data_IF_491176413361
#
_entry.id   IF_491176413361
#
_cell.length_a   1.000
_cell.length_b   1.000
_cell.length_c   1.000
_cell.angle_alpha   90.00
_cell.angle_beta   90.00
_cell.angle_gamma   90.00
#
_symmetry.space_group_name_H-M   'P 1'
#
loop_
_entity.id
_entity.type
_entity.pdbx_description
1 polymer ?
#
# COMPACT_ATOMS: atom_id res chain seq x y z
N UNK A 1 -22.27 -14.82 8.74
CA UNK A 1 -21.55 -16.51 8.53
C UNK A 1 -20.84 -16.73 9.79
N UNK A 2 -19.83 -16.35 9.90
CA UNK A 2 -18.59 -16.58 10.82
C UNK A 2 -18.32 -15.72 12.04
N UNK A 3 -18.98 -14.59 11.91
CA UNK A 3 -18.33 -13.43 13.03
C UNK A 3 -18.98 -13.88 14.26
N UNK A 4 -20.15 -14.81 14.38
CA UNK A 4 -20.59 -15.00 15.73
C UNK A 4 -19.91 -16.02 16.67
N UNK A 5 -18.44 -16.68 15.57
CA UNK A 5 -17.54 -17.54 16.38
C UNK A 5 -16.74 -17.00 16.92
N UNK A 6 -16.87 -17.74 18.53
CA UNK A 6 -15.57 -17.14 19.35
C UNK A 6 -14.34 -17.37 19.17
N UNK A 7 -14.25 -18.41 18.19
CA UNK A 7 -12.80 -18.91 17.68
C UNK A 7 -11.85 -17.50 16.68
N UNK A 8 -12.73 -17.16 16.78
CA UNK A 8 -12.25 -15.86 15.57
C UNK A 8 -12.39 -14.33 16.57
N UNK A 9 -11.35 -13.66 16.18
CA UNK A 9 -10.61 -12.71 17.53
C UNK A 9 -10.94 -11.17 16.24
N UNK A 10 -10.99 -11.73 15.21
CA UNK A 10 -10.79 -10.14 13.88
C UNK A 10 -11.01 -10.67 12.55
N UNK A 11 -10.78 -9.38 11.84
CA UNK A 11 -11.05 -9.50 10.39
C UNK A 11 -9.76 -8.58 9.90
N UNK A 12 -9.68 -9.24 8.58
CA UNK A 12 -8.69 -8.46 7.90
C UNK A 12 -9.13 -7.64 6.47
N UNK A 13 -9.40 -6.66 6.39
CA UNK A 13 -10.39 -6.14 5.55
C UNK A 13 -9.52 -6.46 3.95
N UNK A 14 -9.75 -6.70 2.77
CA UNK A 14 -9.14 -7.62 1.53
C UNK A 14 -7.60 -7.48 1.39
N UNK A 15 -6.74 -7.51 1.02
CA UNK A 15 -5.07 -7.93 1.75
C UNK A 15 -4.18 -6.63 0.60
N UNK A 16 -3.44 -5.96 0.96
CA UNK A 16 -2.54 -4.99 0.33
C UNK A 16 -2.93 -4.05 -0.24
N UNK A 17 -4.41 -3.00 0.21
CA UNK A 17 -4.79 -1.86 -0.54
C UNK A 17 -3.78 -1.20 -1.19
N UNK A 18 -3.79 -1.55 -2.91
CA UNK A 18 -3.17 -0.21 -3.64
C UNK A 18 -1.89 -0.60 -3.87
N UNK A 19 -1.53 -2.07 -3.11
CA UNK A 19 0.29 -2.82 -3.15
C UNK A 19 0.04 -4.23 -2.57
N UNK A 20 1.26 -4.60 -3.03
CA UNK A 20 1.44 -6.15 -3.30
C UNK A 20 1.49 -6.79 -4.79
N UNK A 21 2.23 -5.79 -5.54
CA UNK A 21 2.63 -6.13 -7.31
C UNK A 21 0.81 -6.05 -8.08
N UNK A 22 0.22 -5.37 -7.00
CA UNK A 22 -0.73 -5.05 -8.14
C UNK A 22 -0.87 -3.44 -8.77
N UNK A 23 -1.67 -2.84 -9.81
CA UNK A 23 -1.75 -1.40 -9.66
C UNK A 23 -1.97 -0.75 -8.60
N UNK A 24 -1.47 0.57 -8.29
CA UNK A 24 -1.37 1.45 -7.53
C UNK A 24 -2.26 3.02 -8.11
N UNK A 25 -2.99 2.44 -9.60
CA UNK A 25 -3.25 3.26 -10.61
C UNK A 25 -4.08 2.99 -11.38
N UNK A 26 -4.91 3.38 -11.99
CA UNK A 26 -6.42 3.08 -13.25
C UNK A 26 -6.55 3.36 -14.00
N UNK A 27 -6.92 3.50 -15.34
CA UNK A 27 -7.30 3.88 -16.33
C UNK A 27 -8.59 3.70 -17.75
N UNK A 28 -8.93 2.64 -16.88
CA UNK A 28 -10.68 1.93 -17.46
C UNK A 28 -11.50 3.48 -17.65
N UNK A 29 -12.69 2.87 -18.60
CA UNK A 29 -13.50 4.12 -18.55
C UNK A 29 -14.29 4.27 -17.17
N UNK A 30 -14.63 3.06 -16.32
CA UNK A 30 -14.99 3.44 -15.35
C UNK A 30 -14.60 4.65 -14.08
N UNK A 31 -12.88 4.35 -14.51
CA UNK A 31 -12.31 5.30 -13.37
C UNK A 31 -12.50 6.84 -14.55
N UNK A 32 -12.68 7.00 -15.52
CA UNK A 32 -12.52 8.46 -15.89
C UNK A 32 -13.87 8.69 -15.59
N UNK A 33 -14.93 8.18 -15.07
CA UNK A 33 -16.56 8.35 -15.31
C UNK A 33 -16.49 8.87 -13.23
N UNK A 34 -16.16 8.10 -12.38
CA UNK A 34 -15.61 8.08 -11.14
C UNK A 34 -14.72 9.31 -10.59
N UNK A 35 -13.62 9.10 -11.72
CA UNK A 35 -12.96 10.84 -11.64
C UNK A 35 -13.75 12.46 -11.94
N UNK A 36 -14.47 12.14 -12.66
CA UNK A 36 -15.03 12.86 -12.88
C UNK A 36 -16.27 13.90 -11.64
N UNK A 37 -16.80 12.19 -10.94
CA UNK A 37 -18.15 12.51 -9.98
C UNK A 37 -17.01 13.19 -8.60
N UNK A 38 -16.01 12.60 -8.98
CA UNK A 38 -14.51 13.21 -7.84
C UNK A 38 -14.48 14.64 -7.60
N UNK A 39 -14.31 15.06 -8.78
CA UNK A 39 -13.92 16.73 -9.32
C UNK A 39 -15.28 17.42 -9.17
N UNK A 40 -16.39 16.73 -9.55
CA UNK A 40 -17.42 17.61 -9.46
C UNK A 40 -18.08 17.96 -8.11
N UNK A 41 -17.40 16.86 -7.12
CA UNK A 41 -17.92 16.63 -5.52
C UNK A 41 -16.49 17.94 -5.04
N UNK A 42 -15.69 17.84 -5.25
CA UNK A 42 -14.50 18.50 -4.79
C UNK A 42 -14.79 20.10 -5.17
N UNK A 43 -14.83 20.08 -6.54
CA UNK A 43 -14.93 21.69 -7.00
C UNK A 43 -16.09 22.77 -7.30
N UNK A 44 -17.32 21.92 -7.39
CA UNK A 44 -18.74 21.90 -7.67
C UNK A 44 -18.63 22.17 -9.03
N UNK A 45 -17.88 23.77 -9.99
CA UNK A 45 -17.89 24.07 -11.12
C UNK A 45 -16.69 23.71 -11.76
N UNK A 46 -16.88 23.61 -13.12
CA UNK A 46 -15.79 23.90 -14.17
C UNK A 46 -15.22 25.13 -13.61
N UNK A 47 -15.34 26.47 -13.61
CA UNK A 47 -14.65 27.54 -13.74
C UNK A 47 -13.87 27.57 -12.43
N UNK A 48 -14.74 26.91 -10.96
CA UNK A 48 -13.49 26.75 -9.63
C UNK A 48 -12.51 25.78 -10.41
N UNK A 49 -12.69 24.64 -10.91
CA UNK A 49 -11.63 24.18 -11.38
C UNK A 49 -10.54 24.54 -12.69
N UNK A 50 -10.62 24.99 -12.90
CA UNK A 50 -9.73 25.57 -14.57
C UNK A 50 -9.61 26.92 -13.65
N UNK A 51 -9.61 27.85 -12.39
CA UNK A 51 -9.05 28.70 -12.19
C UNK A 51 -7.96 28.18 -11.05
N UNK A 52 -8.26 27.31 -10.20
CA UNK A 52 -7.49 26.10 -9.57
C UNK A 52 -6.38 25.36 -10.24
N UNK A 53 -7.01 24.83 -11.03
CA UNK A 53 -5.59 24.02 -12.22
C UNK A 53 -4.95 24.78 -12.83
N UNK A 54 -5.11 26.08 -12.70
CA UNK A 54 -4.26 27.30 -14.05
C UNK A 54 -4.84 26.59 -15.20
N UNK A 55 -5.79 26.08 -15.52
CA UNK A 55 -6.14 25.50 -17.45
C UNK A 55 -5.80 26.64 -18.06
N UNK A 56 -6.07 27.87 -17.85
CA UNK A 56 -5.00 28.55 -19.49
C UNK A 56 -3.70 28.25 -19.86
N UNK A 57 -3.06 28.02 -19.17
CA UNK A 57 -1.66 27.56 -19.22
C UNK A 57 -1.66 26.56 -20.10
N UNK A 58 -0.81 26.58 -21.53
CA UNK A 58 -0.89 25.70 -22.73
C UNK A 58 -2.25 25.62 -23.25
N UNK A 59 -3.60 26.07 -22.83
CA UNK A 59 -4.89 25.80 -23.46
C UNK A 59 -5.74 24.86 -23.05
N UNK A 60 -5.22 24.39 -21.70
CA UNK A 60 -5.86 22.73 -20.80
C UNK A 60 -7.55 23.32 -20.63
N UNK A 61 -8.02 24.59 -20.91
CA UNK A 61 -9.40 24.92 -20.28
C UNK A 61 -10.51 24.54 -20.91
N UNK A 62 -11.15 23.85 -19.38
CA UNK A 62 -11.90 22.95 -19.61
C UNK A 62 -13.61 23.40 -19.93
N UNK A 63 -14.58 23.21 -20.97
CA UNK A 63 -15.76 23.52 -21.03
C UNK A 63 -17.42 22.96 -20.76
N UNK A 64 -16.64 21.37 -20.80
CA UNK A 64 -17.46 20.07 -20.58
C UNK A 64 -16.66 19.49 -19.40
N UNK A 65 -17.17 18.60 -18.17
CA UNK A 65 -16.72 17.87 -17.33
C UNK A 65 -16.53 16.50 -18.06
N UNK A 66 -16.73 15.94 -19.40
CA UNK A 66 -16.33 14.66 -20.38
C UNK A 66 -15.58 15.13 -21.20
N UNK A 67 -14.68 16.06 -20.70
CA UNK A 67 -13.10 16.32 -21.40
C UNK A 67 -12.51 16.36 -20.64
N UNK A 68 -12.37 15.64 -19.21
CA UNK A 68 -11.52 16.02 -18.30
C UNK A 68 -11.30 14.25 -18.44
N UNK A 69 -10.14 13.96 -18.18
CA UNK A 69 -9.74 12.45 -18.21
C UNK A 69 -8.79 12.22 -16.89
N UNK A 70 -8.39 11.02 -16.26
CA UNK A 70 -7.42 10.71 -16.03
C UNK A 70 -6.25 10.82 -16.78
N UNK A 71 -4.94 11.10 -15.93
CA UNK A 71 -3.76 11.38 -16.99
C UNK A 71 -3.72 10.53 -18.11
N UNK A 72 -3.34 11.08 -19.15
CA UNK A 72 -3.60 10.37 -20.58
C UNK A 72 -2.07 10.96 -20.77
N UNK A 73 -1.35 10.02 -22.15
CA UNK A 73 0.15 9.84 -22.58
C UNK A 73 0.50 11.62 -23.43
N UNK A 74 0.79 12.47 -22.77
CA UNK A 74 1.24 14.35 -23.18
C UNK A 74 2.71 13.51 -23.98
N UNK A 75 2.88 14.27 -25.16
CA UNK A 75 4.25 14.31 -25.74
C UNK A 75 5.53 14.40 -25.23
N UNK A 76 5.24 15.72 -24.06
CA UNK A 76 6.52 15.83 -23.45
C UNK A 76 6.74 14.77 -21.53
N UNK A 77 6.01 14.21 -21.56
CA UNK A 77 5.47 13.32 -20.56
C UNK A 77 5.01 14.05 -19.04
N UNK A 78 4.76 15.65 -19.50
CA UNK A 78 4.65 16.52 -18.45
C UNK A 78 3.12 16.99 -18.06
N UNK A 79 2.04 16.16 -17.52
CA UNK A 79 1.13 16.69 -17.77
C UNK A 79 0.85 17.84 -16.42
N UNK A 80 -0.54 18.47 -16.66
CA UNK A 80 -0.64 19.62 -15.22
C UNK A 80 -0.53 18.66 -13.72
N UNK A 81 0.07 19.57 -13.17
CA UNK A 81 0.90 18.98 -11.85
C UNK A 81 -0.27 18.83 -10.66
N UNK A 82 -1.51 19.86 -10.94
CA UNK A 82 -2.94 20.05 -10.14
C UNK A 82 -3.54 18.46 -10.45
N UNK A 83 -3.48 18.16 -11.66
CA UNK A 83 -4.62 17.25 -12.46
C UNK A 83 -3.83 15.96 -11.85
N UNK A 84 -2.45 15.74 -12.40
CA UNK A 84 -1.84 14.48 -11.15
C UNK A 84 -1.96 14.61 -9.56
N UNK A 85 -1.52 15.52 -9.26
CA UNK A 85 -2.00 15.80 -7.69
C UNK A 85 -3.61 14.72 -7.65
N UNK A 86 -4.76 15.35 -7.87
CA UNK A 86 -5.85 15.05 -7.63
C UNK A 86 -6.05 13.35 -8.23
N UNK A 87 -5.51 13.25 -9.47
CA UNK A 87 -5.56 11.90 -9.58
C UNK A 87 -5.10 11.03 -8.59
N UNK A 88 -3.93 11.20 -8.14
CA UNK A 88 -3.30 10.42 -6.79
C UNK A 88 -4.45 10.46 -5.41
N UNK A 89 -4.95 11.22 -5.28
CA UNK A 89 -6.28 11.42 -4.53
C UNK A 89 -7.38 10.89 -4.76
N UNK A 90 -7.81 10.61 -5.82
CA UNK A 90 -8.94 10.06 -6.34
C UNK A 90 -8.75 8.68 -6.32
N UNK A 91 -7.43 7.91 -6.43
CA UNK A 91 -6.87 6.60 -6.09
C UNK A 91 -6.87 6.10 -4.62
N UNK A 92 -6.40 7.24 -3.82
CA UNK A 92 -6.68 7.09 -2.28
C UNK A 92 -8.14 6.90 -2.06
N UNK A 93 -8.70 7.55 -2.40
CA UNK A 93 -9.99 7.69 -2.28
C UNK A 93 -11.02 6.91 -2.97
N UNK A 94 -10.69 6.05 -3.58
CA UNK A 94 -11.43 5.41 -4.24
C UNK A 94 -11.23 4.17 -3.35
N UNK A 95 -10.02 3.76 -3.18
CA UNK A 95 -9.65 2.45 -2.05
C UNK A 95 -9.60 2.48 -1.18
N UNK A 96 -10.10 3.63 -0.14
CA UNK A 96 -10.48 3.86 1.19
C UNK A 96 -11.86 3.57 0.93
N UNK A 97 -12.65 4.05 0.33
CA UNK A 97 -14.20 3.95 -0.21
C UNK A 97 -14.49 2.36 0.02
N UNK A 98 -13.57 2.06 -0.93
CA UNK A 98 -14.04 0.38 -0.91
C UNK A 98 -13.69 -0.67 0.87
N UNK A 99 -12.45 0.17 1.17
CA UNK A 99 -12.39 -0.37 2.72
C UNK A 99 -13.42 -0.22 3.50
N UNK A 100 -13.91 1.02 3.52
CA UNK A 100 -14.89 1.79 4.18
C UNK A 100 -16.26 1.15 4.11
N UNK A 101 -16.53 0.50 2.47
CA UNK A 101 -17.79 -0.24 2.29
C UNK A 101 -17.83 -1.71 2.83
N UNK A 102 -16.51 -2.36 3.16
CA UNK A 102 -16.26 -4.14 3.89
C UNK A 102 -16.08 -3.60 5.18
N UNK A 103 -16.03 -2.62 5.96
CA UNK A 103 -16.20 -2.41 7.19
C UNK A 103 -17.39 -2.14 7.33
N UNK A 104 -18.57 -0.98 7.32
CA UNK A 104 -19.15 -0.94 6.84
C UNK A 104 -20.65 -2.34 7.35
N UNK A 105 -19.94 -3.39 5.95
CA UNK A 105 -20.37 -4.42 6.09
C UNK A 105 -20.39 -5.33 7.51
N UNK A 106 -19.01 -5.38 8.03
CA UNK A 106 -18.39 -6.17 9.00
C UNK A 106 -19.08 -5.40 10.34
N UNK A 107 -18.91 -4.34 10.43
CA UNK A 107 -18.84 -3.58 11.39
C UNK A 107 -20.80 -4.09 12.29
N UNK A 108 -21.57 -4.59 11.07
CA UNK A 108 -23.08 -4.97 10.96
C UNK A 108 -23.17 -6.18 12.10
N UNK A 109 -22.25 -7.40 11.60
CA UNK A 109 -22.38 -7.97 12.75
C UNK A 109 -20.73 -9.03 13.52
N UNK A 110 -20.21 -8.40 13.83
CA UNK A 110 -18.78 -8.10 14.56
C UNK A 110 -19.41 -8.57 15.85
N UNK A 111 -19.23 -8.97 16.68
CA UNK A 111 -19.40 -8.91 18.13
C UNK A 111 -18.64 -8.05 18.79
N UNK A 112 -19.09 -6.99 19.79
CA UNK A 112 -17.63 -6.60 20.42
C UNK A 112 -16.30 -7.41 21.00
N UNK A 113 -15.43 -6.58 20.91
CA UNK A 113 -13.99 -7.00 20.87
C UNK A 113 -13.56 -7.80 20.07
N UNK A 114 -14.12 -8.10 18.79
CA UNK A 114 -13.54 -8.61 17.24
C UNK A 114 -12.63 -7.44 16.48
N UNK A 115 -11.73 -7.33 16.34
CA UNK A 115 -11.11 -6.35 15.58
C UNK A 115 -11.19 -6.24 14.11
N UNK A 116 -10.94 -5.29 13.62
CA UNK A 116 -11.37 -4.98 12.03
C UNK A 116 -10.20 -4.39 11.65
N UNK A 117 -8.99 -4.91 10.64
CA UNK A 117 -8.06 -4.71 10.49
C UNK A 117 -7.83 -4.75 8.76
N UNK A 118 -6.41 -3.53 8.59
CA UNK A 118 -6.01 -3.98 6.83
C UNK A 118 -4.47 -4.34 7.15
N UNK A 119 -3.76 -4.96 6.30
CA UNK A 119 -2.38 -4.77 5.96
C UNK A 119 -1.93 -4.11 5.26
N UNK A 120 -0.62 -3.30 5.43
CA UNK A 120 0.38 -2.89 4.19
C UNK A 120 0.85 -1.43 4.37
N UNK A 121 1.32 -0.51 3.70
CA UNK A 121 2.09 0.60 3.73
C UNK A 121 2.37 0.72 2.70
N UNK A 122 1.67 1.10 1.57
CA UNK A 122 1.79 1.08 0.14
C UNK A 122 1.67 2.84 -0.20
N UNK A 123 2.26 2.91 -1.93
CA UNK A 123 1.98 4.69 -2.14
C UNK A 123 0.50 4.35 -2.36
N UNK A 124 0.08 5.65 -2.71
CA UNK A 124 -0.98 6.28 -3.39
C UNK A 124 -2.10 5.80 -2.42
N UNK A 125 -2.08 5.76 -1.45
CA UNK A 125 -3.24 5.50 0.10
C UNK A 125 -2.68 6.59 1.09
N UNK A 126 -3.69 7.40 1.69
CA UNK A 126 -3.85 8.00 3.17
C UNK A 126 -4.15 6.94 3.97
N UNK A 127 -3.04 6.89 4.94
CA UNK A 127 -3.25 6.14 5.63
C UNK A 127 -4.19 6.51 7.30
N UNK A 128 -3.78 7.97 7.34
CA UNK A 128 -4.57 8.79 8.43
C UNK A 128 -6.12 8.50 7.90
N UNK A 129 -6.48 8.37 6.78
CA UNK A 129 -7.68 8.90 5.79
C UNK A 129 -8.57 7.43 6.29
N UNK A 130 -7.64 6.38 6.01
CA UNK A 130 -8.26 4.84 6.13
C UNK A 130 -8.55 4.62 7.47
N UNK A 131 -7.52 4.77 8.45
CA UNK A 131 -7.46 4.54 10.02
C UNK A 131 -8.75 5.08 10.40
N UNK A 132 -9.39 6.91 9.59
CA UNK A 132 -10.70 7.54 10.42
C UNK A 132 -11.62 6.64 9.67
N UNK A 133 -11.31 5.71 8.58
CA UNK A 133 -12.73 4.94 8.50
C UNK A 133 -13.42 3.98 9.56
N UNK A 134 -12.35 3.87 10.47
CA UNK A 134 -12.73 2.82 11.72
C UNK A 134 -11.99 1.96 12.19
N UNK A 135 -11.03 1.49 11.34
CA UNK A 135 -10.25 0.45 11.53
C UNK A 135 -9.76 0.62 12.92
N UNK A 136 -9.65 -1.03 13.68
CA UNK A 136 -9.27 -0.61 14.92
C UNK A 136 -7.44 -0.25 15.41
N UNK A 137 -6.77 -0.52 14.03
CA UNK A 137 -5.29 -0.29 13.97
C UNK A 137 -5.02 -0.53 12.66
N UNK A 138 -4.02 -0.42 12.04
CA UNK A 138 -2.84 -0.42 11.22
C UNK A 138 -2.08 -1.90 10.60
N UNK A 139 -2.19 -3.18 10.24
CA UNK A 139 -1.07 -4.24 10.03
C UNK A 139 -0.39 -3.78 8.67
N UNK A 140 0.94 -4.11 9.16
CA UNK A 140 2.56 -3.18 8.29
C UNK A 140 2.78 -5.22 7.45
N UNK A 141 3.34 -5.15 6.48
CA UNK A 141 4.08 -6.37 5.81
C UNK A 141 5.44 -5.71 5.82
N UNK A 142 6.00 -6.51 6.61
CA UNK A 142 7.70 -6.26 6.87
C UNK A 142 8.65 -7.23 6.38
N UNK A 143 9.08 -6.64 5.62
CA UNK A 143 10.15 -7.84 4.66
C UNK A 143 11.43 -7.16 4.00
N UNK A 144 12.19 -7.42 5.04
CA UNK A 144 13.76 -6.31 5.08
C UNK A 144 14.48 -6.77 3.91
N UNK A 145 14.42 -8.09 4.10
CA UNK A 145 15.34 -8.41 3.05
C UNK A 145 14.95 -8.57 1.58
N UNK A 146 13.65 -7.68 1.43
CA UNK A 146 13.32 -7.47 0.02
C UNK A 146 13.99 -6.08 -0.48
N UNK A 147 15.01 -6.40 -0.99
CA UNK A 147 15.51 -4.73 -1.57
C UNK A 147 14.71 -4.21 -2.58
N UNK A 148 14.79 -2.79 -2.87
CA UNK A 148 14.11 -1.97 -4.07
C UNK A 148 14.37 -2.53 -5.34
N UNK A 149 15.28 -3.42 -5.82
CA UNK A 149 15.37 -4.39 -7.24
C UNK A 149 14.66 -5.01 -7.54
N UNK A 150 13.95 -5.65 -7.27
CA UNK A 150 12.15 -6.86 -7.75
C UNK A 150 12.48 -6.40 -8.97
N UNK A 151 12.28 -5.55 -9.88
CA UNK A 151 12.34 -5.57 -11.33
C UNK A 151 13.46 -5.78 -12.53
N UNK A 152 14.99 -5.94 -11.10
CA UNK A 152 16.09 -5.80 -11.81
C UNK A 152 16.37 -7.36 -11.92
N UNK A 153 17.16 -7.90 -13.22
CA UNK A 153 17.36 -9.07 -13.73
C UNK A 153 18.91 -9.07 -12.90
N UNK A 154 19.07 -9.45 -11.75
CA UNK A 154 20.47 -9.41 -11.14
C UNK A 154 21.14 -10.17 -11.66
N UNK A 155 22.46 -9.49 -12.05
CA UNK A 155 23.53 -10.12 -12.63
C UNK A 155 24.63 -9.96 -11.63
N UNK A 156 25.48 -11.51 -12.42
CA UNK A 156 26.48 -11.00 -11.53
C UNK A 156 27.38 -10.34 -11.24
N UNK A 157 27.47 -8.92 -11.26
CA UNK A 157 27.84 -7.87 -11.23
C UNK A 157 27.33 -7.40 -9.90
N UNK A 158 25.67 -7.47 -9.95
CA UNK A 158 24.93 -7.01 -8.67
C UNK A 158 25.40 -7.43 -7.36
N UNK A 159 26.12 -8.60 -7.41
CA UNK A 159 26.62 -9.18 -6.42
C UNK A 159 27.73 -8.79 -5.71
N UNK A 160 28.60 -8.41 -6.47
CA UNK A 160 30.11 -7.41 -6.56
C UNK A 160 29.96 -6.08 -6.09
N UNK A 161 28.91 -5.69 -6.26
CA UNK A 161 28.79 -4.30 -5.75
C UNK A 161 27.78 -3.46 -4.68
N UNK A 162 28.77 -2.88 -4.39
CA UNK A 162 28.17 -2.66 -2.67
C UNK A 162 26.87 -1.92 -2.55
N UNK A 163 25.74 -1.93 -4.00
CA UNK A 163 24.91 -1.11 -3.99
C UNK A 163 23.92 -2.15 -3.46
N UNK A 164 24.33 -3.56 -2.72
CA UNK A 164 23.47 -4.51 -2.36
C UNK A 164 23.31 -3.97 -0.83
N UNK A 165 22.14 -5.05 -0.36
CA UNK A 165 22.36 -4.67 0.82
C UNK A 165 22.74 -4.71 2.18
N UNK A 166 24.04 -5.01 2.14
CA UNK A 166 25.49 -5.46 2.67
C UNK A 166 26.48 -4.43 2.53
N UNK A 167 26.17 -3.34 2.25
CA UNK A 167 27.34 -2.30 2.47
C UNK A 167 26.53 -1.90 3.90
N UNK A 168 27.43 -1.09 4.73
CA UNK A 168 26.84 -0.55 6.06
C UNK A 168 26.56 0.90 5.53
N UNK A 169 26.44 1.11 4.44
CA UNK A 169 26.26 2.70 4.42
C UNK A 169 24.72 2.62 3.94
N UNK A 170 24.05 1.25 3.12
CA UNK A 170 23.00 1.14 2.84
C UNK A 170 21.97 0.79 4.15
N UNK A 171 21.88 1.23 5.09
CA UNK A 171 20.94 0.96 6.34
C UNK A 171 19.84 0.93 6.00
N UNK A 172 19.30 -0.09 5.17
CA UNK A 172 17.95 -0.96 4.95
C UNK A 172 16.97 -0.67 6.16
N UNK A 173 18.01 -1.33 7.37
CA UNK A 173 17.44 -1.40 8.41
C UNK A 173 16.59 -0.02 8.83
N UNK A 174 17.11 1.01 8.27
CA UNK A 174 16.91 2.79 8.89
C UNK A 174 15.32 2.70 8.20
N UNK A 175 15.17 2.10 6.90
CA UNK A 175 13.74 2.62 5.69
C UNK A 175 13.33 1.50 6.53
N UNK A 176 13.21 0.37 7.24
CA UNK A 176 11.99 -0.17 7.80
C UNK A 176 11.64 0.08 8.90
N UNK A 177 12.76 0.38 9.48
CA UNK A 177 12.45 1.31 10.82
C UNK A 177 11.51 2.54 10.57
N UNK A 178 11.74 3.29 9.23
CA UNK A 178 10.71 4.24 9.17
C UNK A 178 9.25 4.17 8.65
N UNK A 179 9.41 2.90 8.26
CA UNK A 179 8.04 1.87 8.23
C UNK A 179 7.38 1.84 9.15
N UNK A 180 7.80 1.25 10.38
CA UNK A 180 7.35 0.75 11.67
C UNK A 180 7.54 2.24 12.70
N UNK A 181 8.00 3.17 12.21
CA UNK A 181 7.80 4.39 12.62
C UNK A 181 6.45 5.10 12.17
N UNK A 182 5.90 5.48 10.65
CA UNK A 182 4.78 5.58 10.13
C UNK A 182 3.67 4.82 10.51
N UNK A 183 3.65 3.13 10.96
CA UNK A 183 2.60 2.55 11.29
C UNK A 183 2.32 2.94 13.12
N UNK A 184 2.70 3.35 13.29
CA UNK A 184 2.87 4.16 14.55
C UNK A 184 2.45 5.51 14.91
N UNK A 185 2.81 6.22 13.68
CA UNK A 185 2.04 7.91 13.46
C UNK A 185 0.99 8.21 12.97
N UNK A 186 0.49 6.88 12.42
CA UNK A 186 -1.05 6.82 11.81
C UNK A 186 -1.97 6.00 12.34
N UNK A 187 -1.45 5.21 13.11
CA UNK A 187 -2.53 4.57 13.95
C UNK A 187 -1.63 4.46 15.72
N UNK A 188 -2.62 4.53 16.74
CA UNK A 188 -1.86 4.31 17.63
C UNK A 188 -1.38 2.74 18.54
N UNK A 189 -1.97 2.20 17.90
CA UNK A 189 -1.46 0.20 18.07
C UNK A 189 -1.60 -0.04 16.40
N UNK A 190 -0.60 -1.11 16.36
CA UNK A 190 -0.35 -1.69 15.15
C UNK A 190 0.35 -2.87 15.36
N UNK A 191 0.14 -3.63 13.97
CA UNK A 191 0.31 -4.96 14.11
C UNK A 191 1.52 -5.01 12.94
N UNK A 192 2.62 -6.50 13.17
CA UNK A 192 3.12 -6.83 12.10
C UNK A 192 2.26 -8.02 11.40
N UNK A 193 1.47 -7.77 10.50
CA UNK A 193 0.73 -9.06 9.71
C UNK A 193 1.09 -9.86 8.59
N UNK A 194 2.48 -9.53 8.15
CA UNK A 194 3.12 -10.02 7.88
C UNK A 194 4.64 -9.79 8.20
N UNK A 195 5.30 -10.88 9.15
CA UNK A 195 6.84 -10.86 8.56
C UNK A 195 7.75 -11.80 7.98
N UNK A 196 8.47 -11.15 7.23
CA UNK A 196 9.31 -11.88 6.75
C UNK A 196 9.75 -13.73 7.60
N UNK A 197 9.61 -14.29 7.14
CA UNK A 197 9.94 -16.18 7.64
C UNK A 197 11.14 -16.81 7.32
N UNK A 198 11.35 -16.39 5.69
CA UNK A 198 12.22 -17.11 4.89
C UNK A 198 13.05 -16.16 3.72
N UNK A 199 13.32 -16.84 2.77
CA UNK A 199 13.89 -16.45 1.88
C UNK A 199 12.84 -15.95 1.34
N UNK A 200 12.51 -14.74 -0.11
CA UNK A 200 11.67 -13.68 -0.24
C UNK A 200 11.35 -14.49 -1.58
N UNK A 201 10.38 -14.65 -2.35
CA UNK A 201 9.46 -15.20 -3.60
C UNK A 201 8.48 -14.79 -3.93
N UNK A 202 8.20 -13.58 -4.07
CA UNK A 202 6.86 -13.07 -4.76
C UNK A 202 6.95 -13.15 -6.20
N UNK A 203 7.48 -14.23 -6.80
CA UNK A 203 8.02 -13.94 -8.34
C UNK A 203 8.30 -15.42 -8.26
N UNK A 204 8.58 -15.56 -9.67
CA UNK A 204 9.13 -17.19 -9.99
C UNK A 204 10.38 -17.65 -10.14
N UNK A 205 10.64 -16.57 -9.18
CA UNK A 205 12.74 -16.89 -8.62
C UNK A 205 12.72 -16.67 -7.26
N UNK A 206 14.17 -16.66 -7.03
CA UNK A 206 14.55 -16.26 -5.54
C UNK A 206 15.00 -14.89 -5.65
N UNK A 207 14.35 -13.93 -5.30
CA UNK A 207 14.83 -12.39 -5.52
C UNK A 207 16.10 -12.22 -4.20
N UNK A 208 15.73 -12.71 -3.24
CA UNK A 208 16.85 -12.11 -1.86
C UNK A 208 17.03 -13.68 -1.21
N UNK A 209 18.54 -13.87 -0.48
CA UNK A 209 19.06 -14.46 0.23
C UNK A 209 17.95 -14.94 1.38
N UNK A 210 17.91 -16.03 1.81
CA UNK A 210 17.35 -16.60 3.37
C UNK A 210 17.86 -15.37 4.65
N UNK A 211 17.50 -15.13 5.15
CA UNK A 211 17.76 -14.30 6.45
C UNK A 211 18.85 -15.10 7.09
N UNK A 212 20.41 -14.19 7.55
CA UNK A 212 20.77 -14.25 8.42
C UNK A 212 21.08 -15.43 9.64
N UNK A 213 21.60 -16.51 10.18
CA UNK A 213 21.26 -16.65 12.13
C UNK A 213 21.15 -15.46 12.61
N UNK A 214 19.65 -15.68 13.11
CA UNK A 214 19.78 -14.76 14.23
C UNK A 214 18.90 -13.39 13.75
N UNK A 215 18.88 -13.25 12.46
CA UNK A 215 18.26 -12.08 11.58
C UNK A 215 16.70 -12.05 12.05
N UNK A 216 15.97 -12.84 11.48
CA UNK A 216 14.21 -13.03 11.88
C UNK A 216 14.24 -12.53 12.95
N UNK A 217 15.64 -12.87 14.24
CA UNK A 217 14.94 -12.64 15.94
C UNK A 217 15.24 -11.37 16.39
N UNK A 218 16.26 -10.64 15.45
CA UNK A 218 15.98 -9.25 14.96
C UNK A 218 15.10 -8.02 14.33
N UNK A 219 14.54 -8.66 13.48
CA UNK A 219 13.84 -8.26 12.83
C UNK A 219 12.28 -7.99 13.71
N UNK A 220 11.90 -9.15 14.35
CA UNK A 220 10.88 -9.59 15.50
C UNK A 220 11.26 -8.43 16.45
N UNK A 221 12.43 -8.17 17.24
CA UNK A 221 12.61 -7.09 18.57
C UNK A 221 12.49 -6.05 17.82
N UNK A 222 12.87 -5.70 16.63
CA UNK A 222 13.12 -4.30 16.22
C UNK A 222 11.71 -3.81 16.11
N UNK A 223 10.61 -4.77 15.32
CA UNK A 223 8.93 -4.11 15.70
C UNK A 223 8.76 -4.31 16.87
N UNK A 224 9.09 -5.28 18.10
CA UNK A 224 8.88 -4.64 19.32
C UNK A 224 8.96 -3.72 19.77
N UNK A 225 10.45 -3.44 19.91
CA UNK A 225 11.08 -2.07 20.32
C UNK A 225 9.97 -0.76 19.23
N UNK A 226 9.46 -0.41 18.15
CA UNK A 226 8.84 0.18 17.55
C UNK A 226 7.24 0.24 18.22
N UNK A 227 6.90 -0.84 19.17
CA UNK A 227 5.40 -0.74 19.52
C UNK A 227 4.75 -1.60 18.81
N UNK A 228 4.77 -2.77 18.19
CA UNK A 228 4.09 -3.46 17.66
C UNK A 228 3.17 -4.36 18.46
N UNK A 229 1.87 -4.60 19.01
CA UNK A 229 1.33 -5.35 19.47
C UNK A 229 1.17 -6.70 19.18
N UNK A 230 1.14 -6.79 18.09
CA UNK A 230 1.34 -8.68 16.98
C UNK A 230 1.99 -8.89 16.18
N UNK A 231 2.75 -10.07 15.71
CA UNK A 231 3.98 -10.23 15.05
C UNK A 231 3.51 -11.59 14.17
N UNK A 232 2.78 -11.71 13.05
CA UNK A 232 2.87 -12.79 12.45
C UNK A 232 3.38 -12.92 11.06
N UNK A 233 4.03 -14.17 11.12
CA UNK A 233 4.51 -14.58 10.16
C UNK A 233 4.00 -15.16 9.03
N UNK A 234 4.65 -14.36 7.99
CA UNK A 234 4.32 -14.99 6.51
C UNK A 234 5.41 -15.80 5.87
N UNK A 235 5.32 -17.05 5.71
CA UNK A 235 3.84 -18.24 5.98
C UNK A 235 4.58 -19.16 6.89
N UNK A 236 3.55 -19.83 7.66
CA UNK A 236 3.67 -20.77 8.56
C UNK A 236 4.54 -22.15 7.73
N UNK A 237 4.09 -22.03 6.18
CA UNK A 237 4.94 -23.34 5.33
C UNK A 237 4.94 -23.15 3.93
N UNK A 238 6.13 -23.42 3.00
CA UNK A 238 6.16 -22.97 1.98
C UNK A 238 5.31 -23.65 1.20
N UNK A 239 4.79 -22.74 0.30
CA UNK A 239 4.22 -23.14 -0.73
C UNK A 239 4.57 -24.10 -1.91
N UNK A 240 4.37 -25.11 -1.80
CA UNK A 240 5.19 -26.01 -3.51
C UNK A 240 4.12 -26.22 -4.89
N UNK A 241 3.25 -24.82 -5.06
CA UNK A 241 2.77 -24.23 -6.34
C UNK A 241 2.79 -22.95 -6.25
N UNK A 242 1.85 -22.64 -7.23
CA UNK A 242 1.43 -21.17 -7.78
C UNK A 242 2.76 -20.06 -7.48
N UNK A 243 2.23 -18.76 -7.70
CA UNK A 243 3.82 -17.75 -8.36
C UNK A 243 4.74 -17.63 -7.30
N UNK A 244 3.97 -18.18 -5.72
CA UNK A 244 4.75 -17.46 -4.27
C UNK A 244 5.46 -19.14 -3.65
N UNK A 245 5.84 -20.15 -4.95
CA UNK A 245 6.43 -21.70 -4.83
C UNK A 245 7.94 -21.68 -3.75
N UNK A 246 8.31 -20.12 -4.08
CA UNK A 246 9.77 -20.33 -4.02
C UNK A 246 10.05 -19.45 -2.86
N UNK A 247 8.78 -19.35 -2.07
CA UNK A 247 8.96 -18.57 -0.98
C UNK A 247 8.70 -19.17 0.58
#
# INVERSE_FOLDING_TARGET
HYCPHHSIIGWQLDNEFNGGGGPDSFYSESDHKAFRIFLKNKYGTLDKLNETWGTIFWDQTYTDWEQIYLTRYTSMRSPNPHLVLDEKRFFSQSAISYAKMQYDILKKYTPEGQFITTNGLFRHLDYNELVGTGIDFIGVNFYPNQGNNSNKIMTKRDFDDNSLPESPENLNDRKWSWILSNARACSSNFAILEQQSGANGWINRMPARSPRPGQMRLWTFQSIAHGADFINYFRWRTCTFGTEMYW
#
